data_IF_960271898954
#
_entry.id   IF_960271898954
#
_cell.length_a   1.000
_cell.length_b   1.000
_cell.length_c   1.000
_cell.angle_alpha   90.00
_cell.angle_beta   90.00
_cell.angle_gamma   90.00
#
_symmetry.space_group_name_H-M   'P 1'
#
loop_
_entity.id
_entity.type
_entity.pdbx_description
1 polymer ?
#
# COMPACT_ATOMS: atom_id res chain seq x y z
N UNK A 1 4.63 -3.73 12.64
CA UNK A 1 4.22 -4.72 11.90
C UNK A 1 3.45 -5.08 11.05
N UNK A 2 3.55 -5.75 9.95
CA UNK A 2 3.07 -5.68 8.74
C UNK A 2 2.52 -7.44 8.10
N UNK A 3 1.51 -7.60 8.75
CA UNK A 3 0.87 -9.20 8.03
C UNK A 3 0.35 -9.11 6.88
N UNK A 4 0.57 -9.40 5.83
CA UNK A 4 -0.33 -9.85 4.42
C UNK A 4 -0.90 -11.56 5.28
N UNK A 5 -2.42 -11.60 5.30
CA UNK A 5 -2.96 -12.82 5.28
C UNK A 5 -4.07 -13.04 3.82
N UNK A 6 -3.26 -14.08 3.86
CA UNK A 6 -4.38 -14.68 2.64
C UNK A 6 -5.59 -15.91 2.85
N UNK A 7 -7.01 -14.63 2.92
CA UNK A 7 -8.44 -15.26 3.67
C UNK A 7 -8.82 -16.19 2.02
N UNK A 8 -9.98 -17.36 2.48
CA UNK A 8 -10.48 -18.08 1.24
C UNK A 8 -10.85 -17.49 0.21
N UNK A 9 -11.84 -16.65 0.91
CA UNK A 9 -12.27 -15.24 0.40
C UNK A 9 -11.33 -13.75 -0.62
N UNK A 10 -9.94 -14.02 -0.42
CA UNK A 10 -9.18 -13.03 -1.01
C UNK A 10 -8.09 -12.17 0.22
N UNK A 11 -7.45 -11.30 -0.74
CA UNK A 11 -6.09 -10.88 0.42
C UNK A 11 -6.68 -9.97 1.21
N UNK A 12 -6.05 -10.50 2.56
CA UNK A 12 -6.28 -9.14 3.68
C UNK A 12 -4.96 -8.51 4.29
N UNK A 13 -4.69 -7.43 3.66
CA UNK A 13 -3.90 -6.63 4.49
C UNK A 13 -3.86 -6.41 6.09
N UNK A 14 -3.39 -6.87 7.25
CA UNK A 14 -3.11 -6.71 8.13
C UNK A 14 -2.05 -5.70 8.57
N UNK A 15 -2.20 -4.62 8.84
CA UNK A 15 -1.27 -3.73 9.50
C UNK A 15 -1.55 -3.15 11.04
N UNK A 16 -0.19 -3.43 11.47
CA UNK A 16 -0.33 -3.36 13.28
C UNK A 16 0.94 -2.56 13.71
N UNK A 17 0.59 -1.20 12.97
CA UNK A 17 2.49 -0.43 13.29
C UNK A 17 2.20 0.52 14.98
N UNK A 18 2.65 -0.03 15.74
CA UNK A 18 2.32 0.74 17.06
C UNK A 18 3.40 1.94 16.79
N UNK A 19 3.60 3.29 16.42
CA UNK A 19 4.39 4.39 16.09
C UNK A 19 3.86 5.26 17.82
N UNK A 20 4.82 5.47 18.27
CA UNK A 20 5.45 6.57 18.98
C UNK A 20 5.36 7.70 18.05
N UNK A 21 4.47 8.55 17.83
CA UNK A 21 4.10 9.63 17.43
C UNK A 21 4.59 10.11 15.78
N UNK A 22 4.80 9.06 15.23
CA UNK A 22 5.18 9.78 13.69
C UNK A 22 4.40 9.08 12.87
N UNK A 23 3.54 10.09 11.83
CA UNK A 23 2.92 9.55 10.83
C UNK A 23 3.33 8.45 9.83
N UNK A 24 2.52 7.70 8.98
CA UNK A 24 2.67 7.18 8.23
C UNK A 24 2.64 7.77 6.51
N UNK A 25 3.09 9.00 6.43
CA UNK A 25 3.59 10.04 5.34
C UNK A 25 1.56 9.86 5.23
N UNK A 26 1.48 10.16 3.45
CA UNK A 26 0.34 10.42 2.87
C UNK A 26 -0.32 9.20 2.11
N UNK A 27 -1.75 9.07 2.56
CA UNK A 27 -2.98 8.40 1.68
C UNK A 27 -2.37 8.15 -0.14
N UNK A 28 -2.58 7.59 -0.10
CA UNK A 28 -2.93 7.35 -1.80
C UNK A 28 -3.79 8.02 -2.75
N UNK A 29 -4.87 8.69 -2.01
CA UNK A 29 -5.64 9.92 -2.53
C UNK A 29 -4.81 10.91 -2.51
N UNK A 30 -3.66 11.43 -1.33
CA UNK A 30 -2.92 12.43 -1.13
C UNK A 30 -1.61 12.32 -2.16
N UNK A 31 -1.30 11.12 -2.28
CA UNK A 31 -0.38 11.09 -3.55
C UNK A 31 -0.91 10.88 -5.39
N UNK A 32 -2.06 10.61 -4.98
CA UNK A 32 -2.75 10.75 -6.48
C UNK A 32 -3.69 12.27 -6.78
N UNK A 33 -3.62 13.16 -5.71
CA UNK A 33 -4.52 14.49 -5.98
C UNK A 33 -3.79 15.26 -7.22
N UNK A 34 -2.65 15.17 -7.62
CA UNK A 34 -1.52 15.99 -8.67
C UNK A 34 -0.25 14.38 -9.27
N UNK A 35 -0.94 13.85 -9.90
CA UNK A 35 0.35 12.37 -10.00
C UNK A 35 1.05 13.06 -11.10
N UNK A 36 1.91 12.00 -11.24
CA UNK A 36 3.28 12.64 -12.25
C UNK A 36 2.64 11.24 -13.00
N UNK A 37 3.18 11.03 -14.22
CA UNK A 37 3.50 9.39 -14.98
C UNK A 37 3.95 8.53 -14.01
N UNK A 38 5.06 9.12 -13.23
CA UNK A 38 5.90 8.03 -12.81
C UNK A 38 5.14 7.46 -11.26
N UNK A 39 4.54 8.67 -10.87
CA UNK A 39 3.94 7.98 -9.68
C UNK A 39 2.28 7.07 -9.82
N UNK A 40 1.69 7.32 -11.16
CA UNK A 40 0.38 6.50 -11.70
C UNK A 40 1.00 4.94 -11.82
N UNK A 41 2.43 4.94 -12.75
CA UNK A 41 2.92 3.75 -13.06
C UNK A 41 3.56 3.09 -11.87
N UNK A 42 4.36 3.52 -11.07
CA UNK A 42 4.33 2.84 -9.68
C UNK A 42 3.21 2.08 -9.03
N UNK A 43 2.26 3.34 -8.71
CA UNK A 43 0.80 2.28 -7.72
C UNK A 43 0.62 1.79 -8.59
N UNK A 44 0.52 1.46 -9.92
CA UNK A 44 -0.60 0.48 -10.66
C UNK A 44 0.68 -1.22 -10.13
N UNK A 45 1.44 -0.91 -10.40
CA UNK A 45 2.94 -1.86 -10.37
C UNK A 45 2.78 -2.59 -8.77
N UNK A 46 2.29 -1.72 -7.96
CA UNK A 46 2.28 -2.02 -6.59
C UNK A 46 1.00 -2.54 -6.67
N UNK A 47 -0.03 -2.28 -6.83
CA UNK A 47 -1.75 -2.62 -6.73
C UNK A 47 -1.40 -4.02 -7.79
N UNK A 48 -0.75 -4.23 -9.31
CA UNK A 48 -0.25 -6.09 -9.69
C UNK A 48 0.12 -6.65 -8.74
N UNK A 49 1.78 -6.34 -8.53
CA UNK A 49 2.30 -7.07 -7.14
C UNK A 49 1.03 -7.67 -6.34
N UNK A 50 1.09 -6.72 -5.47
CA UNK A 50 -0.11 -6.93 -4.09
C UNK A 50 -1.37 -7.74 -4.86
N UNK A 51 -1.62 -7.72 -5.70
CA UNK A 51 -3.05 -8.35 -6.47
C UNK A 51 -4.31 -7.61 -5.83
N UNK A 52 -4.13 -6.14 -5.98
CA UNK A 52 -4.88 -5.40 -5.36
C UNK A 52 -5.82 -4.55 -6.73
N UNK A 53 -7.16 -5.09 -6.73
CA UNK A 53 -7.95 -4.56 -8.16
C UNK A 53 -7.94 -3.47 -7.99
N UNK A 54 -7.77 -2.37 -6.84
CA UNK A 54 -9.08 -1.12 -6.23
C UNK A 54 -8.26 -1.15 -4.92
N UNK A 55 -7.63 0.28 -5.27
CA UNK A 55 -6.64 0.67 -4.11
C UNK A 55 -7.40 1.67 -3.06
N UNK A 56 -7.84 1.49 -1.84
CA UNK A 56 -8.79 2.19 -1.05
C UNK A 56 -7.87 3.37 -1.20
N UNK A 57 -8.47 4.50 -1.53
CA UNK A 57 -7.61 6.06 -1.64
C UNK A 57 -7.12 6.24 -0.05
N UNK A 58 -7.98 5.49 1.16
CA UNK A 58 -7.67 6.29 2.83
C UNK A 58 -6.24 5.61 2.84
N UNK A 59 -5.77 4.51 2.23
CA UNK A 59 -5.09 3.49 3.14
C UNK A 59 -3.45 4.57 2.23
N UNK A 60 -2.29 4.55 3.28
CA UNK A 60 -1.13 4.99 3.53
C UNK A 60 -0.65 4.81 2.16
N UNK A 61 0.26 5.57 1.69
CA UNK A 61 1.25 4.66 0.20
C UNK A 61 1.90 3.73 1.02
N UNK A 62 3.07 4.61 1.95
CA UNK A 62 3.67 4.07 2.47
C UNK A 62 3.70 2.09 2.81
N UNK A 63 2.64 1.97 3.34
CA UNK A 63 2.20 0.72 3.52
C UNK A 63 2.27 -0.48 2.28
N UNK A 64 1.67 0.23 1.11
CA UNK A 64 1.76 -0.47 -0.43
C UNK A 64 3.22 -0.74 -0.56
N UNK A 65 3.98 0.54 -0.56
CA UNK A 65 5.40 0.16 -0.76
C UNK A 65 6.02 -0.98 -0.03
N UNK A 66 6.34 -0.67 1.39
CA UNK A 66 6.93 -1.51 2.50
C UNK A 66 6.26 -2.86 1.97
N UNK A 67 5.19 -3.31 2.10
CA UNK A 67 4.95 -5.04 1.09
C UNK A 67 5.30 -4.70 0.25
N UNK A 68 5.31 -4.36 -1.09
CA UNK A 68 5.65 -4.72 -1.92
C UNK A 68 7.21 -5.11 -2.01
N UNK A 69 8.04 -4.07 -1.19
CA UNK A 69 9.40 -4.10 -0.75
C UNK A 69 9.55 -6.02 -0.47
N UNK A 70 9.16 -6.07 0.87
CA UNK A 70 8.56 -7.26 1.73
C UNK A 70 8.63 -8.55 0.86
N UNK A 71 7.97 -8.30 -0.52
CA UNK A 71 7.77 -9.22 -1.83
C UNK A 71 8.79 -9.51 -2.24
N UNK A 72 9.54 -8.57 -2.90
CA UNK A 72 10.96 -8.34 -3.75
C UNK A 72 12.08 -9.04 -2.94
N UNK A 73 11.95 -8.77 -1.45
CA UNK A 73 13.41 -9.17 -0.86
C UNK A 73 13.61 -10.29 -0.14
#
# INVERSE_FOLDING_TARGET
>A
MFALVRHETGLVGCTVEGKVDEPFGPTVAQQMASPSPGKIERLAYLCDLLGISDCPPDVHYQLLHRTASALIG
#
